data_IF_026835653340
#
_entry.id   IF_026835653340
#
_cell.length_a   1.000
_cell.length_b   1.000
_cell.length_c   1.000
_cell.angle_alpha   90.00
_cell.angle_beta   90.00
_cell.angle_gamma   90.00
#
_symmetry.space_group_name_H-M   'P 1'
#
loop_
_entity.id
_entity.type
_entity.pdbx_description
1 polymer ?
#
# COMPACT_ATOMS: atom_id res chain seq x y z
N UNK A 1 -14.17 38.53 42.50
CA UNK A 1 -14.73 37.82 41.32
C UNK A 1 -14.08 38.62 40.47
N UNK A 2 -12.93 37.37 39.72
CA UNK A 2 -12.88 37.87 38.74
C UNK A 2 -12.93 36.64 37.58
N UNK A 3 -13.13 36.63 35.70
CA UNK A 3 -14.12 35.95 35.72
C UNK A 3 -13.24 34.73 34.75
N UNK A 4 -13.73 33.68 34.91
CA UNK A 4 -13.27 32.66 33.96
C UNK A 4 -13.23 32.71 32.69
N UNK A 5 -12.15 32.54 31.82
CA UNK A 5 -11.78 32.49 30.29
C UNK A 5 -12.08 31.24 29.98
N UNK A 6 -13.41 30.89 29.41
CA UNK A 6 -13.05 29.77 28.48
C UNK A 6 -12.39 29.71 27.22
N UNK A 7 -11.36 28.59 27.19
CA UNK A 7 -10.99 28.23 26.47
C UNK A 7 -11.50 27.37 25.22
N UNK A 8 -12.02 28.12 24.31
CA UNK A 8 -12.97 27.73 22.92
C UNK A 8 -12.18 26.32 22.36
N UNK A 9 -13.50 25.58 22.46
CA UNK A 9 -12.73 23.80 22.27
C UNK A 9 -12.56 24.16 20.33
N UNK A 10 -10.91 23.08 20.54
CA UNK A 10 -10.77 23.57 19.07
C UNK A 10 -11.88 22.33 17.98
N UNK A 11 -12.25 23.34 16.75
CA UNK A 11 -13.09 22.55 16.03
C UNK A 11 -12.35 21.37 15.42
N UNK A 12 -13.48 20.29 15.46
CA UNK A 12 -12.98 19.15 14.59
C UNK A 12 -12.31 19.21 12.98
N UNK A 13 -11.37 18.99 12.82
CA UNK A 13 -11.03 19.13 11.48
C UNK A 13 -11.98 18.46 10.63
N UNK A 14 -12.29 19.16 9.69
CA UNK A 14 -12.83 18.08 8.88
C UNK A 14 -11.31 17.65 7.90
N UNK A 15 -11.88 16.09 7.31
CA UNK A 15 -10.46 15.42 6.39
C UNK A 15 -10.55 16.18 5.16
N UNK A 16 -9.76 17.42 5.38
CA UNK A 16 -8.98 17.99 3.79
C UNK A 16 -8.80 16.48 2.76
N UNK A 17 -9.37 16.07 1.67
CA UNK A 17 -8.62 15.01 1.12
C UNK A 17 -7.09 15.51 1.23
N UNK A 18 -6.09 14.52 2.04
CA UNK A 18 -5.02 14.51 2.05
C UNK A 18 -4.44 14.16 0.34
N UNK A 19 -3.32 14.73 -0.06
CA UNK A 19 -2.68 13.59 -1.11
C UNK A 19 -2.66 12.43 -0.54
N UNK A 20 -2.84 11.23 -1.41
CA UNK A 20 -3.25 10.27 -1.21
C UNK A 20 -1.57 9.82 -0.80
N UNK A 21 -0.61 10.33 -1.40
CA UNK A 21 1.01 9.95 -1.46
C UNK A 21 1.54 10.62 -0.08
N UNK A 22 0.93 11.49 0.72
CA UNK A 22 1.40 11.87 1.97
C UNK A 22 0.84 11.26 3.17
N UNK A 23 -0.02 9.94 2.63
CA UNK A 23 -0.53 8.96 3.36
C UNK A 23 0.84 8.82 3.98
N UNK A 24 1.43 7.80 2.89
CA UNK A 24 2.71 7.78 3.64
C UNK A 24 3.27 8.30 4.25
N UNK A 25 3.82 8.67 5.75
CA UNK A 25 4.40 9.38 6.34
C UNK A 25 5.82 9.01 6.55
N UNK A 26 6.55 10.13 7.23
CA UNK A 26 7.84 9.81 7.07
C UNK A 26 8.15 8.81 7.93
N UNK A 27 7.32 8.77 8.91
CA UNK A 27 7.60 7.54 10.27
C UNK A 27 7.43 6.15 9.84
N UNK A 28 6.78 5.70 8.75
CA UNK A 28 5.86 4.30 8.22
C UNK A 28 7.56 4.03 7.26
N UNK A 29 7.82 5.13 6.52
CA UNK A 29 8.81 4.87 5.59
C UNK A 29 10.54 4.75 6.53
N UNK A 30 10.48 5.42 7.56
CA UNK A 30 11.43 5.22 8.77
C UNK A 30 11.28 3.73 9.39
N UNK A 31 10.04 3.19 9.94
CA UNK A 31 9.77 1.98 10.04
C UNK A 31 10.38 0.69 9.25
N UNK A 32 9.97 0.76 8.28
CA UNK A 32 10.37 0.28 6.86
C UNK A 32 11.94 -0.01 6.97
N UNK A 33 12.31 1.26 6.76
CA UNK A 33 14.25 1.24 6.73
C UNK A 33 14.36 0.67 7.61
N UNK A 34 14.19 0.89 9.42
CA UNK A 34 15.09 -0.24 9.74
C UNK A 34 14.73 -1.43 10.19
N UNK A 35 13.09 -1.71 9.51
CA UNK A 35 13.13 -3.48 9.55
C UNK A 35 13.86 -3.72 8.51
N UNK A 36 14.06 -3.17 7.43
CA UNK A 36 15.37 -3.48 5.98
C UNK A 36 16.53 -3.28 6.36
N UNK A 37 17.35 -2.71 7.81
CA UNK A 37 18.06 -2.63 8.86
C UNK A 37 19.14 -1.64 8.55
N UNK A 38 18.99 -0.38 7.89
CA UNK A 38 19.07 0.95 7.50
C UNK A 38 19.18 1.97 8.80
N UNK A 39 20.36 2.19 9.01
CA UNK A 39 21.25 2.81 10.10
C UNK A 39 21.13 4.21 10.06
N UNK A 40 20.86 4.70 9.09
CA UNK A 40 20.56 5.86 8.29
C UNK A 40 20.61 6.75 7.11
N UNK A 41 19.06 7.09 7.37
CA UNK A 41 18.53 7.50 6.24
C UNK A 41 18.63 9.13 5.82
N UNK A 42 18.57 9.40 4.61
CA UNK A 42 18.73 10.88 3.71
C UNK A 42 17.39 11.21 3.87
N UNK A 43 17.23 13.02 3.71
CA UNK A 43 16.03 13.27 3.46
C UNK A 43 15.57 13.04 2.00
N UNK A 44 16.26 12.91 0.83
CA UNK A 44 15.69 12.38 -0.66
C UNK A 44 15.13 11.12 -0.48
N UNK A 45 15.21 10.08 0.44
CA UNK A 45 14.73 9.25 0.38
C UNK A 45 13.02 8.86 0.78
N UNK A 46 12.62 9.70 1.82
CA UNK A 46 11.16 10.05 1.41
C UNK A 46 10.57 10.09 0.14
N UNK A 47 10.86 10.70 -0.53
CA UNK A 47 10.04 11.21 -1.30
C UNK A 47 10.25 10.34 -2.74
N UNK A 48 11.67 9.92 -2.63
CA UNK A 48 11.86 8.85 -3.52
C UNK A 48 11.15 6.75 -3.20
N UNK A 49 11.10 7.00 -1.96
CA UNK A 49 10.16 5.46 -1.84
C UNK A 49 9.12 5.96 -1.95
N UNK A 50 8.48 7.11 -1.79
CA UNK A 50 6.53 7.17 -2.15
C UNK A 50 6.67 7.25 -3.97
N UNK A 51 7.34 7.51 -4.86
CA UNK A 51 7.58 7.26 -5.80
C UNK A 51 7.91 5.95 -6.78
N UNK A 52 8.51 5.35 -5.95
CA UNK A 52 8.73 3.63 -5.96
C UNK A 52 7.45 2.87 -5.57
N UNK A 53 7.41 3.31 -4.66
CA UNK A 53 5.32 2.57 -4.31
C UNK A 53 4.67 2.91 -5.09
N UNK A 54 4.73 3.73 -5.65
CA UNK A 54 3.18 4.08 -6.50
C UNK A 54 3.81 3.31 -7.87
N UNK A 55 4.80 3.46 -8.42
CA UNK A 55 4.98 2.58 -9.31
C UNK A 55 4.98 1.39 -8.94
N UNK A 56 5.31 0.54 -8.16
CA UNK A 56 4.83 -0.94 -7.76
C UNK A 56 3.32 -0.85 -7.75
N UNK A 57 2.71 -0.39 -6.84
CA UNK A 57 1.18 -0.35 -6.91
C UNK A 57 0.90 -0.75 -8.00
N UNK A 58 0.78 0.93 -9.16
CA UNK A 58 0.26 0.52 -10.60
C UNK A 58 0.73 -0.58 -11.43
N UNK A 59 1.99 -0.80 -11.30
CA UNK A 59 1.95 -2.18 -11.73
C UNK A 59 1.18 -3.53 -11.01
N UNK A 60 0.67 -3.70 -10.07
CA UNK A 60 0.48 -4.89 -9.52
C UNK A 60 -1.32 -4.32 -10.11
N UNK A 61 -1.70 -3.15 -9.50
CA UNK A 61 -2.83 -3.06 -10.18
C UNK A 61 -3.16 -3.37 -11.55
N UNK A 62 -1.92 -2.70 -12.65
CA UNK A 62 -2.14 -3.29 -13.91
C UNK A 62 -2.50 -4.70 -14.45
N UNK A 63 -1.99 -5.37 -13.61
CA UNK A 63 -1.65 -6.93 -13.94
C UNK A 63 -2.80 -7.29 -13.23
N UNK A 64 -3.51 -6.77 -12.25
CA UNK A 64 -4.80 -7.42 -12.23
C UNK A 64 -5.84 -7.09 -12.54
N UNK A 65 -6.09 -5.89 -12.57
CA UNK A 65 -6.75 -5.55 -13.90
C UNK A 65 -6.94 -6.17 -15.27
N UNK A 66 -5.79 -6.37 -16.03
CA UNK A 66 -5.98 -7.28 -17.25
C UNK A 66 -6.26 -8.66 -16.47
N UNK A 67 -5.97 -9.48 -16.19
CA UNK A 67 -7.04 -10.49 -15.34
C UNK A 67 -8.30 -10.54 -15.48
N UNK A 68 -8.86 -9.73 -14.95
CA UNK A 68 -10.51 -9.45 -14.21
C UNK A 68 -11.11 -9.24 -15.33
N UNK A 69 -10.42 -8.05 -16.84
CA UNK A 69 -10.74 -8.03 -17.89
C UNK A 69 -11.26 -9.72 -19.40
N UNK A 70 -9.86 -9.97 -19.15
CA UNK A 70 -10.11 -11.50 -19.30
C UNK A 70 -10.64 -12.59 -18.87
N UNK A 71 -11.10 -12.05 -17.84
CA UNK A 71 -12.67 -13.11 -17.11
C UNK A 71 -14.16 -12.24 -16.98
N UNK A 72 -14.08 -11.20 -17.55
CA UNK A 72 -15.29 -10.67 -17.69
C UNK A 72 -15.76 -9.52 -16.79
N UNK A 73 -15.24 -9.83 -15.33
CA UNK A 73 -15.67 -9.48 -14.31
C UNK A 73 -15.25 -8.13 -13.68
N UNK A 74 -16.32 -7.56 -12.54
CA UNK A 74 -15.80 -6.10 -12.86
C UNK A 74 -15.14 -5.54 -11.34
N UNK A 75 -15.12 -6.67 -9.98
CA UNK A 75 -15.05 -7.13 -8.98
C UNK A 75 -13.44 -7.62 -8.73
N UNK A 76 -12.12 -6.92 -8.55
CA UNK A 76 -11.21 -7.19 -8.30
C UNK A 76 -11.09 -8.44 -7.02
N UNK A 77 -10.86 -9.49 -7.44
CA UNK A 77 -10.95 -10.64 -5.69
C UNK A 77 -9.99 -10.62 -5.29
N UNK A 78 -9.17 -10.98 -3.97
CA UNK A 78 -8.15 -11.48 -3.88
C UNK A 78 -6.75 -12.63 -4.86
N UNK A 79 -7.39 -13.48 -5.21
CA UNK A 79 -6.76 -14.43 -6.17
C UNK A 79 -6.36 -13.58 -7.45
N UNK A 80 -6.97 -12.58 -8.05
CA UNK A 80 -6.21 -11.35 -9.13
C UNK A 80 -5.25 -11.16 -8.54
N UNK A 81 -5.20 -10.67 -7.58
CA UNK A 81 -4.22 -9.99 -6.93
C UNK A 81 -3.26 -10.37 -6.29
N UNK A 82 -3.10 -11.57 -6.20
CA UNK A 82 -2.56 -12.89 -5.83
C UNK A 82 -1.09 -13.39 -7.32
N UNK A 83 -2.27 -13.50 -8.43
CA UNK A 83 -1.88 -13.52 -9.72
C UNK A 83 -1.35 -12.79 -9.85
N UNK A 84 -1.57 -11.20 -9.78
CA UNK A 84 -0.62 -10.38 -10.40
C UNK A 84 0.75 -10.24 -9.41
N UNK A 85 0.84 -10.51 -8.16
CA UNK A 85 2.12 -10.41 -7.32
C UNK A 85 3.16 -11.89 -7.65
N UNK A 86 2.57 -12.80 -8.04
CA UNK A 86 2.88 -14.01 -9.02
C UNK A 86 4.34 -13.78 -9.19
N UNK A 87 3.46 -12.52 -10.15
CA UNK A 87 3.96 -12.21 -11.63
C UNK A 87 5.58 -10.92 -10.87
N UNK A 88 5.16 -10.96 -10.26
CA UNK A 88 6.01 -9.54 -9.50
C UNK A 88 7.25 -10.11 -8.95
N UNK A 89 7.06 -10.88 -7.45
CA UNK A 89 7.85 -11.10 -7.11
C UNK A 89 7.75 -12.50 -6.12
N UNK A 90 8.67 -13.45 -6.82
CA UNK A 90 8.72 -14.78 -6.11
C UNK A 90 8.52 -14.39 -4.52
N UNK A 91 9.13 -13.77 -4.00
CA UNK A 91 9.57 -13.51 -2.54
C UNK A 91 8.32 -13.57 -1.70
N UNK A 92 7.22 -13.83 -1.75
CA UNK A 92 5.88 -13.68 -0.87
C UNK A 92 5.90 -15.15 -0.36
N UNK A 93 6.10 -16.00 -0.51
CA UNK A 93 5.68 -17.64 0.66
C UNK A 93 7.02 -18.33 0.92
N UNK A 94 7.75 -18.48 1.76
CA UNK A 94 8.24 -19.21 2.22
C UNK A 94 7.19 -20.04 3.29
N UNK A 95 6.33 -20.37 2.73
CA UNK A 95 5.06 -21.93 3.32
C UNK A 95 5.11 -22.71 2.26
N UNK A 96 5.24 -23.64 2.66
CA UNK A 96 5.48 -25.28 1.90
C UNK A 96 4.06 -25.00 1.17
N UNK A 97 4.06 -25.66 -0.03
CA UNK A 97 3.09 -26.61 -0.51
C UNK A 97 1.82 -26.36 -0.88
N UNK A 98 1.10 -25.35 -1.35
CA UNK A 98 0.14 -25.66 -1.95
C UNK A 98 0.40 -26.60 -3.35
N UNK A 99 0.22 -27.92 -3.04
CA UNK A 99 -0.21 -28.63 -4.09
C UNK A 99 -0.94 -28.84 -4.39
N UNK A 100 -0.66 -29.09 -5.68
CA UNK A 100 -2.06 -28.79 -6.95
C UNK A 100 -3.11 -29.42 -7.22
N UNK A 101 -4.41 -28.96 -7.05
CA UNK A 101 -5.41 -29.20 -7.67
C UNK A 101 -5.84 -28.34 -8.46
N UNK A 102 -5.69 -28.71 -9.73
CA UNK A 102 -6.62 -28.08 -11.03
C UNK A 102 -7.02 -26.88 -11.03
N UNK A 103 -7.24 -26.08 -11.39
CA UNK A 103 -7.86 -25.20 -12.23
C UNK A 103 -8.02 -25.02 -13.98
N UNK A 104 -8.20 -26.12 -14.26
CA UNK A 104 -8.12 -26.34 -15.52
C UNK A 104 -9.37 -24.97 -16.61
N UNK A 105 -8.75 -24.44 -17.18
CA UNK A 105 -9.69 -23.08 -18.25
C UNK A 105 -10.84 -24.21 -18.60
N UNK A 106 -11.63 -23.59 -18.31
CA UNK A 106 -12.85 -23.76 -19.03
C UNK A 106 -14.81 -22.81 -19.13
#
# INVERSE_FOLDING_TARGET
MSGKRKRSKGGTKHKVRCDDMQVMSNAIIRHLARRGGVKRNSGLIYEETRAVLKVFLENVIRDAVTYIEHEKRNTVTYLDVIFALKCQAPLFWGHGGFHGESLSFQ
#
